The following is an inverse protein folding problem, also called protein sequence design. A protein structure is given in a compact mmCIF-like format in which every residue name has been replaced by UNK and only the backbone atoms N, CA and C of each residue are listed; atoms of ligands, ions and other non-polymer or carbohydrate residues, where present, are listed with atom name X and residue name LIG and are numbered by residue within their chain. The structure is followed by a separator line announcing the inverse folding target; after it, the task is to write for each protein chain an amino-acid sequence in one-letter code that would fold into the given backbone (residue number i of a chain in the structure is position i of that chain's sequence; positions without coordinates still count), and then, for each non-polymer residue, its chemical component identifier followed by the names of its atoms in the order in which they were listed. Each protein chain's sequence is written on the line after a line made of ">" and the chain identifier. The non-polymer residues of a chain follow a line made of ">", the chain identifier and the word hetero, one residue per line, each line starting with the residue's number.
data_IF_272682239279
#
_entry.id   IF_272682239279
#
_cell.length_a   1.000
_cell.length_b   1.000
_cell.length_c   1.000
_cell.angle_alpha   90.00
_cell.angle_beta   90.00
_cell.angle_gamma   90.00
#
_symmetry.space_group_name_H-M   'P 1'
#
loop_
_entity.id
_entity.type
_entity.pdbx_description
1 polymer ?
2 non-polymer ?
3 non-polymer ?
4 non-polymer ?
5 non-polymer ?
6 non-polymer ?
7 water ?
#
# COMPACT_ATOMS: atom_id res chain seq x y z
N UNK A 1 14.34 -3.50 10.36
CA UNK A 1 14.34 -2.08 10.42
C UNK A 1 13.62 -1.56 9.16
N UNK A 2 12.90 -0.45 9.26
CA UNK A 2 12.22 0.14 8.08
C UNK A 2 13.21 1.05 7.34
N UNK A 3 13.54 0.69 6.11
CA UNK A 3 14.69 1.28 5.36
C UNK A 3 14.26 2.12 4.17
N UNK A 4 12.97 2.18 3.87
CA UNK A 4 12.49 3.05 2.77
C UNK A 4 11.01 3.35 2.92
N UNK A 5 10.60 4.39 2.20
CA UNK A 5 9.19 4.53 1.76
C UNK A 5 9.04 3.60 0.56
N UNK A 6 8.21 2.57 0.71
CA UNK A 6 7.93 1.63 -0.39
C UNK A 6 6.89 2.26 -1.31
N UNK A 7 5.77 2.72 -0.78
CA UNK A 7 4.71 3.25 -1.65
C UNK A 7 3.72 4.14 -0.92
N UNK A 8 3.05 4.93 -1.74
CA UNK A 8 1.90 5.74 -1.29
C UNK A 8 0.65 5.10 -1.90
N UNK A 9 -0.25 4.65 -1.06
CA UNK A 9 -1.50 4.07 -1.54
C UNK A 9 -2.53 5.16 -1.77
N UNK A 10 -3.04 5.27 -2.98
CA UNK A 10 -3.98 6.35 -3.40
C UNK A 10 -5.25 5.66 -3.89
N UNK A 11 -6.36 5.93 -3.23
CA UNK A 11 -7.69 5.37 -3.57
C UNK A 11 -8.34 6.22 -4.66
N UNK A 12 -8.94 5.55 -5.65
CA UNK A 12 -9.62 6.26 -6.75
C UNK A 12 -10.85 5.46 -7.19
N UNK A 13 -11.78 6.17 -7.80
CA UNK A 13 -13.05 5.60 -8.30
C UNK A 13 -12.77 4.79 -9.56
N UNK A 14 -11.89 5.28 -10.42
CA UNK A 14 -11.65 4.68 -11.76
C UNK A 14 -10.16 4.54 -11.99
N UNK A 15 -9.64 3.33 -11.87
CA UNK A 15 -8.19 3.12 -11.96
C UNK A 15 -7.70 3.60 -13.32
N UNK A 16 -8.39 3.23 -14.40
CA UNK A 16 -7.86 3.54 -15.76
C UNK A 16 -7.82 5.04 -15.93
N UNK A 17 -8.81 5.77 -15.43
CA UNK A 17 -8.79 7.24 -15.58
C UNK A 17 -7.64 7.84 -14.74
N UNK A 18 -7.46 7.36 -13.52
CA UNK A 18 -6.43 7.91 -12.61
C UNK A 18 -5.04 7.55 -13.16
N UNK A 19 -4.83 6.33 -13.66
CA UNK A 19 -3.53 5.96 -14.27
C UNK A 19 -3.23 6.94 -15.42
N UNK A 20 -4.25 7.25 -16.22
CA UNK A 20 -4.04 8.15 -17.39
C UNK A 20 -3.67 9.55 -16.92
N UNK A 21 -4.28 10.02 -15.83
CA UNK A 21 -3.97 11.35 -15.26
C UNK A 21 -2.49 11.36 -14.85
N UNK A 22 -1.99 10.30 -14.20
CA UNK A 22 -0.57 10.30 -13.73
C UNK A 22 0.35 10.26 -14.96
N UNK A 23 0.02 9.45 -15.96
CA UNK A 23 0.86 9.32 -17.18
C UNK A 23 0.89 10.68 -17.92
N UNK A 24 -0.26 11.26 -18.20
CA UNK A 24 -0.37 12.50 -19.02
C UNK A 24 0.25 13.69 -18.29
N UNK A 25 0.06 13.76 -16.98
CA UNK A 25 0.43 14.98 -16.24
C UNK A 25 1.90 14.94 -15.91
N UNK A 26 2.41 13.82 -15.43
CA UNK A 26 3.80 13.72 -14.91
C UNK A 26 4.72 12.83 -15.77
N UNK A 27 4.18 12.06 -16.69
CA UNK A 27 5.02 11.12 -17.46
C UNK A 27 5.30 9.84 -16.70
N UNK A 28 4.62 9.55 -15.60
CA UNK A 28 4.83 8.27 -14.87
C UNK A 28 4.23 7.12 -15.66
N UNK A 29 4.94 6.00 -15.77
CA UNK A 29 4.45 4.84 -16.53
C UNK A 29 3.95 3.77 -15.56
N UNK A 30 3.09 2.88 -16.03
CA UNK A 30 2.65 1.71 -15.23
C UNK A 30 3.80 0.70 -15.13
N UNK A 31 4.22 0.40 -13.92
CA UNK A 31 5.20 -0.64 -13.61
C UNK A 31 4.50 -2.00 -13.59
N UNK A 32 3.36 -2.06 -12.96
CA UNK A 32 2.62 -3.33 -12.78
C UNK A 32 1.15 -3.06 -12.51
N UNK A 33 0.29 -3.97 -12.89
CA UNK A 33 -1.13 -3.94 -12.48
C UNK A 33 -1.50 -5.33 -12.02
N UNK A 34 -2.39 -5.39 -11.04
CA UNK A 34 -2.96 -6.69 -10.62
C UNK A 34 -4.23 -6.48 -9.82
N UNK A 35 -4.99 -7.55 -9.67
CA UNK A 35 -6.19 -7.58 -8.81
C UNK A 35 -5.83 -8.38 -7.57
N UNK A 36 -6.19 -7.84 -6.40
CA UNK A 36 -5.98 -8.56 -5.12
C UNK A 36 -7.37 -8.85 -4.57
N UNK A 37 -7.87 -10.07 -4.76
CA UNK A 37 -9.29 -10.37 -4.41
C UNK A 37 -9.46 -10.31 -2.89
N UNK A 38 -8.51 -10.85 -2.14
CA UNK A 38 -8.48 -10.82 -0.66
C UNK A 38 -8.60 -9.36 -0.19
N UNK A 39 -7.78 -8.43 -0.71
CA UNK A 39 -7.79 -7.01 -0.25
C UNK A 39 -8.99 -6.25 -0.86
N UNK A 40 -9.59 -6.75 -1.95
CA UNK A 40 -10.70 -6.07 -2.63
C UNK A 40 -10.26 -4.85 -3.46
N UNK A 41 -9.15 -4.98 -4.19
CA UNK A 41 -8.61 -3.85 -4.99
C UNK A 41 -8.13 -4.32 -6.36
N UNK A 42 -8.32 -3.42 -7.32
CA UNK A 42 -7.59 -3.44 -8.61
C UNK A 42 -6.51 -2.38 -8.48
N UNK A 43 -5.25 -2.73 -8.70
CA UNK A 43 -4.13 -1.81 -8.34
C UNK A 43 -3.25 -1.58 -9.55
N UNK A 44 -2.63 -0.42 -9.59
CA UNK A 44 -1.57 -0.09 -10.55
C UNK A 44 -0.41 0.51 -9.76
N UNK A 45 0.78 -0.04 -9.96
CA UNK A 45 2.02 0.48 -9.35
C UNK A 45 2.74 1.33 -10.40
N UNK A 46 3.09 2.56 -10.06
CA UNK A 46 3.91 3.44 -10.90
C UNK A 46 5.21 3.66 -10.15
N UNK A 47 6.34 3.28 -10.75
CA UNK A 47 7.63 3.42 -10.07
C UNK A 47 8.15 4.84 -10.25
N UNK A 48 8.49 5.50 -9.15
CA UNK A 48 8.94 6.91 -9.19
C UNK A 48 10.45 6.94 -9.08
N UNK A 49 11.03 6.07 -8.27
CA UNK A 49 12.50 6.10 -8.10
C UNK A 49 12.98 4.81 -7.47
N UNK A 50 14.29 4.62 -7.53
CA UNK A 50 14.93 3.54 -6.74
C UNK A 50 15.42 4.16 -5.42
N UNK A 51 15.68 3.30 -4.42
CA UNK A 51 16.02 3.71 -3.06
C UNK A 51 17.33 3.08 -2.60
N UNK A 52 17.97 3.80 -1.70
CA UNK A 52 19.34 3.54 -1.14
C UNK A 52 19.40 2.16 -0.46
N UNK A 53 18.28 1.52 -0.10
CA UNK A 53 18.30 0.17 0.53
C UNK A 53 18.21 -0.92 -0.53
N UNK A 54 18.21 -0.59 -1.82
CA UNK A 54 18.11 -1.59 -2.88
C UNK A 54 16.70 -1.76 -3.39
N UNK A 55 15.71 -1.11 -2.78
CA UNK A 55 14.31 -1.25 -3.19
C UNK A 55 13.90 -0.09 -4.08
N UNK A 56 12.61 0.23 -4.06
CA UNK A 56 12.04 1.26 -4.93
C UNK A 56 10.86 1.91 -4.21
N UNK A 57 10.44 3.03 -4.76
CA UNK A 57 9.26 3.77 -4.25
C UNK A 57 8.27 3.88 -5.40
N UNK A 58 6.99 3.69 -5.10
CA UNK A 58 5.90 3.62 -6.06
C UNK A 58 4.73 4.48 -5.59
N UNK A 59 3.90 4.89 -6.55
CA UNK A 59 2.50 5.24 -6.27
C UNK A 59 1.69 3.99 -6.53
N UNK A 60 0.86 3.63 -5.56
CA UNK A 60 -0.02 2.45 -5.68
C UNK A 60 -1.43 3.00 -5.84
N UNK A 61 -1.97 2.98 -7.04
CA UNK A 61 -3.32 3.48 -7.32
C UNK A 61 -4.26 2.31 -7.09
N UNK A 62 -5.33 2.54 -6.36
CA UNK A 62 -6.26 1.46 -5.98
C UNK A 62 -7.70 1.84 -6.27
N UNK A 63 -8.38 0.98 -7.02
CA UNK A 63 -9.85 1.03 -7.21
C UNK A 63 -10.47 -0.16 -6.50
N UNK A 64 -11.58 0.02 -5.76
CA UNK A 64 -12.19 -1.10 -5.06
C UNK A 64 -12.80 -2.10 -6.04
N UNK A 65 -12.72 -3.40 -5.74
CA UNK A 65 -13.44 -4.44 -6.54
C UNK A 65 -14.87 -4.59 -6.01
N UNK A 66 -15.16 -4.18 -4.77
CA UNK A 66 -16.51 -4.32 -4.14
C UNK A 66 -16.67 -3.19 -3.13
N UNK A 67 -17.90 -2.77 -2.85
CA UNK A 67 -18.17 -1.69 -1.88
C UNK A 67 -17.74 -2.13 -0.47
N UNK A 68 -17.95 -3.40 -0.12
CA UNK A 68 -17.64 -3.91 1.24
C UNK A 68 -16.18 -4.39 1.22
N UNK A 69 -15.28 -3.40 1.24
CA UNK A 69 -13.82 -3.58 1.26
C UNK A 69 -13.23 -2.38 1.98
N UNK A 70 -11.98 -2.53 2.41
CA UNK A 70 -11.22 -1.43 3.05
C UNK A 70 -11.33 -0.17 2.18
N UNK A 71 -10.95 -0.28 0.90
CA UNK A 71 -10.88 0.92 0.03
C UNK A 71 -12.30 1.37 -0.38
N UNK A 72 -13.22 0.45 -0.63
CA UNK A 72 -14.62 0.81 -0.98
C UNK A 72 -15.26 1.64 0.12
N UNK A 73 -15.10 1.19 1.36
CA UNK A 73 -15.65 1.92 2.53
C UNK A 73 -14.97 3.27 2.66
N UNK A 74 -13.64 3.28 2.58
CA UNK A 74 -12.91 4.55 2.71
C UNK A 74 -13.35 5.55 1.61
N UNK A 75 -13.49 5.11 0.35
CA UNK A 75 -13.88 6.02 -0.76
C UNK A 75 -15.27 6.60 -0.51
N UNK A 76 -16.19 5.74 -0.08
CA UNK A 76 -17.58 6.12 0.24
C UNK A 76 -17.57 7.25 1.27
N UNK A 77 -16.70 7.18 2.27
CA UNK A 77 -16.69 8.12 3.42
C UNK A 77 -15.90 9.37 3.03
N UNK A 78 -14.79 9.23 2.29
CA UNK A 78 -13.78 10.33 2.22
C UNK A 78 -13.59 10.86 0.82
N UNK A 79 -14.03 10.14 -0.18
CA UNK A 79 -13.69 10.43 -1.57
C UNK A 79 -12.24 10.05 -1.88
N UNK A 80 -11.84 10.30 -3.13
CA UNK A 80 -10.53 9.93 -3.71
C UNK A 80 -9.43 10.64 -2.93
N UNK A 81 -8.30 9.97 -2.74
CA UNK A 81 -7.18 10.59 -2.02
C UNK A 81 -6.23 9.57 -1.46
N UNK A 82 -5.29 10.03 -0.67
CA UNK A 82 -4.30 9.12 -0.08
C UNK A 82 -5.00 8.23 0.96
N UNK A 83 -4.77 6.96 0.86
CA UNK A 83 -5.44 5.91 1.67
C UNK A 83 -4.45 5.37 2.70
N UNK A 84 -3.18 5.11 2.32
CA UNK A 84 -2.16 4.58 3.25
C UNK A 84 -0.74 4.96 2.80
N UNK A 85 0.23 4.74 3.67
CA UNK A 85 1.67 4.85 3.35
C UNK A 85 2.29 3.50 3.70
N UNK A 86 3.31 3.11 2.98
CA UNK A 86 3.96 1.81 3.17
C UNK A 86 5.46 2.02 3.30
N UNK A 87 6.04 1.38 4.28
CA UNK A 87 7.48 1.35 4.57
C UNK A 87 8.03 -0.02 4.19
N UNK A 88 9.18 -0.03 3.54
CA UNK A 88 9.87 -1.26 3.18
C UNK A 88 10.82 -1.71 4.27
N UNK A 89 10.98 -3.03 4.35
CA UNK A 89 11.87 -3.68 5.34
C UNK A 89 12.32 -5.02 4.74
N UNK A 90 13.50 -5.46 5.14
CA UNK A 90 14.04 -6.78 4.73
C UNK A 90 13.36 -7.87 5.54
N UNK A 91 12.71 -7.53 6.66
CA UNK A 91 12.13 -8.58 7.55
C UNK A 91 10.85 -8.09 8.19
N UNK A 92 9.75 -8.21 7.45
CA UNK A 92 8.44 -7.66 7.90
C UNK A 92 8.01 -8.45 9.14
N UNK A 93 8.31 -9.75 9.22
CA UNK A 93 7.85 -10.54 10.39
C UNK A 93 8.47 -9.99 11.68
N UNK A 94 9.78 -9.77 11.68
CA UNK A 94 10.50 -9.28 12.87
C UNK A 94 10.06 -7.85 13.19
N UNK A 95 9.92 -6.99 12.18
CA UNK A 95 9.60 -5.56 12.45
C UNK A 95 8.18 -5.47 13.01
N UNK A 96 7.25 -6.25 12.47
CA UNK A 96 5.86 -6.40 12.96
C UNK A 96 5.82 -6.88 14.42
N UNK A 97 6.61 -7.89 14.76
CA UNK A 97 6.71 -8.40 16.15
C UNK A 97 7.24 -7.29 17.08
N UNK A 98 8.23 -6.50 16.66
CA UNK A 98 8.75 -5.41 17.51
C UNK A 98 7.68 -4.36 17.74
N UNK A 99 6.94 -4.03 16.69
CA UNK A 99 5.94 -2.94 16.77
C UNK A 99 4.73 -3.44 17.58
N UNK A 100 4.37 -4.71 17.44
CA UNK A 100 3.30 -5.33 18.30
C UNK A 100 3.68 -5.15 19.79
N UNK A 101 4.95 -5.37 20.10
CA UNK A 101 5.49 -5.27 21.47
C UNK A 101 5.51 -3.82 21.96
N UNK A 102 5.21 -2.85 21.12
CA UNK A 102 5.08 -1.46 21.60
C UNK A 102 3.61 -1.12 21.82
N UNK A 103 2.68 -2.05 21.59
CA UNK A 103 1.26 -1.76 21.84
C UNK A 103 0.57 -1.10 20.67
N UNK A 104 1.26 -1.01 19.52
CA UNK A 104 0.58 -0.58 18.27
C UNK A 104 -0.13 -1.79 17.70
N UNK A 105 -1.39 -1.67 17.30
CA UNK A 105 -2.14 -2.84 16.78
C UNK A 105 -1.63 -3.22 15.39
N UNK A 106 -1.14 -4.45 15.28
CA UNK A 106 -0.73 -5.07 13.99
C UNK A 106 -1.93 -5.85 13.47
N UNK A 107 -2.44 -5.51 12.28
CA UNK A 107 -3.74 -6.10 11.84
C UNK A 107 -3.59 -7.58 11.47
N UNK A 108 -2.44 -8.07 11.03
CA UNK A 108 -2.32 -9.51 10.66
C UNK A 108 -1.30 -10.19 11.59
N UNK A 109 -1.67 -11.35 12.17
CA UNK A 109 -0.67 -12.19 12.89
C UNK A 109 0.53 -12.41 11.96
N UNK A 110 0.22 -12.94 10.78
CA UNK A 110 1.20 -13.44 9.78
C UNK A 110 1.10 -12.52 8.58
N UNK A 111 2.21 -11.98 8.04
CA UNK A 111 2.12 -11.21 6.80
C UNK A 111 1.33 -11.92 5.68
N UNK A 112 0.57 -11.13 4.92
CA UNK A 112 -0.29 -11.62 3.83
C UNK A 112 0.32 -11.19 2.49
N UNK A 113 -0.28 -11.68 1.41
CA UNK A 113 0.24 -11.38 0.05
C UNK A 113 -0.14 -9.96 -0.33
N UNK A 114 0.85 -9.19 -0.78
CA UNK A 114 0.59 -7.88 -1.39
C UNK A 114 1.14 -7.83 -2.81
N UNK A 115 1.39 -6.64 -3.33
CA UNK A 115 1.75 -6.42 -4.77
C UNK A 115 2.96 -7.28 -5.13
N UNK A 116 3.00 -7.82 -6.35
CA UNK A 116 4.23 -8.47 -6.89
C UNK A 116 4.79 -9.49 -5.88
N UNK A 117 3.89 -10.29 -5.30
CA UNK A 117 4.28 -11.38 -4.40
C UNK A 117 4.84 -10.90 -3.07
N UNK A 118 4.76 -9.61 -2.73
CA UNK A 118 5.35 -9.09 -1.47
C UNK A 118 4.63 -9.73 -0.27
N UNK A 119 5.23 -9.60 0.92
CA UNK A 119 4.56 -9.95 2.20
C UNK A 119 4.33 -8.66 3.00
N UNK A 120 3.10 -8.48 3.41
CA UNK A 120 2.64 -7.18 3.95
C UNK A 120 1.90 -7.38 5.28
N UNK A 121 1.88 -6.32 6.09
CA UNK A 121 0.96 -6.19 7.23
C UNK A 121 0.61 -4.73 7.35
N UNK A 122 -0.33 -4.45 8.23
CA UNK A 122 -0.81 -3.07 8.46
C UNK A 122 -0.86 -2.75 9.95
N UNK A 123 -0.64 -1.49 10.28
CA UNK A 123 -0.80 -0.95 11.63
C UNK A 123 -2.08 -0.13 11.67
N UNK A 124 -2.83 -0.25 12.75
CA UNK A 124 -4.14 0.44 12.87
C UNK A 124 -3.90 1.94 12.83
N UNK A 125 -4.66 2.70 11.99
CA UNK A 125 -4.43 4.13 11.85
C UNK A 125 -4.68 4.93 13.14
N UNK A 126 -5.57 4.43 14.00
CA UNK A 126 -5.86 5.12 15.30
C UNK A 126 -4.66 4.99 16.24
N UNK A 127 -3.74 4.04 16.02
CA UNK A 127 -2.50 3.87 16.80
C UNK A 127 -1.37 4.64 16.16
N UNK A 128 -1.58 5.19 14.96
CA UNK A 128 -0.50 5.84 14.17
C UNK A 128 -0.84 7.31 13.86
N UNK A 129 -1.50 8.00 14.77
CA UNK A 129 -1.91 9.41 14.55
C UNK A 129 -2.62 9.60 13.20
N UNK A 130 -3.50 8.68 12.86
CA UNK A 130 -4.46 8.83 11.77
C UNK A 130 -3.97 8.33 10.41
N UNK A 131 -2.81 7.66 10.36
CA UNK A 131 -2.21 7.20 9.09
C UNK A 131 -2.24 5.67 9.06
N UNK A 132 -3.02 5.07 8.17
CA UNK A 132 -2.95 3.63 7.93
C UNK A 132 -1.57 3.32 7.38
N UNK A 133 -0.82 2.48 8.09
CA UNK A 133 0.62 2.27 7.87
C UNK A 133 0.87 0.81 7.51
N UNK A 134 1.42 0.57 6.33
CA UNK A 134 1.75 -0.76 5.80
C UNK A 134 3.23 -1.02 6.00
N UNK A 135 3.56 -2.29 6.27
CA UNK A 135 4.95 -2.77 6.27
C UNK A 135 5.09 -3.81 5.15
N UNK A 136 6.18 -3.71 4.38
CA UNK A 136 6.35 -4.50 3.12
C UNK A 136 7.76 -5.08 3.09
N UNK A 137 7.85 -6.38 2.84
CA UNK A 137 9.07 -7.05 2.36
C UNK A 137 8.81 -7.54 0.94
N UNK A 138 9.57 -7.01 0.01
CA UNK A 138 9.49 -7.38 -1.42
C UNK A 138 9.84 -8.86 -1.59
N UNK A 139 9.29 -9.51 -2.61
CA UNK A 139 9.73 -10.86 -3.04
C UNK A 139 10.96 -10.68 -3.95
X LIG B 1 -0.28 -0.81 -0.17
X LIG C 1 -10.26 3.71 8.31
X LIG C 1 -9.86 4.67 9.15
X LIG C 1 -8.80 5.28 8.66
X LIG C 1 -8.54 4.55 7.40
X LIG C 1 -9.47 3.57 7.23
X LIG C 1 -8.00 6.26 9.06
X LIG C 1 -6.99 6.57 8.27
X LIG C 1 -6.65 5.97 7.09
X LIG C 1 -7.40 4.97 6.60
X LIG C 1 -7.18 4.36 5.42
X LIG C 1 -10.55 5.06 10.43
X LIG C 1 -12.03 5.33 10.21
X LIG C 1 -12.14 6.71 9.93
X LIG C 1 -12.60 4.99 11.56
X LIG C 1 -12.27 6.11 12.35
X LIG C 1 -11.72 3.90 12.12
X LIG C 1 -10.51 3.99 11.35
X LIG C 1 -12.28 2.55 11.88
X LIG C 1 -12.73 2.65 10.54
X LIG C 1 -13.55 1.41 9.97
X LIG C 1 -14.93 1.92 9.94
X LIG C 1 -13.12 0.14 10.76
X LIG C 1 -13.39 1.01 8.47
X LIG C 1 -12.77 -0.48 8.23
X LIG C 1 -13.78 -1.54 8.61
X LIG C 1 -12.31 -0.53 6.75
X LIG C 1 -11.58 -0.78 9.28
X LIG C 1 -10.42 0.05 9.30
X LIG C 1 -9.17 -0.61 8.80
X LIG C 1 -9.27 -1.56 7.65
X LIG C 1 -7.87 -0.09 9.28
X LIG C 1 -9.23 -1.70 9.92
X LIG C 1 -9.52 -0.65 6.60
X LIG C 1 -8.12 -2.41 7.27
X LIG C 1 -8.02 -3.55 7.73
X LIG C 1 -7.21 -1.95 6.43
X LIG C 1 -6.08 -2.77 6.05
X LIG C 1 -6.26 -3.47 4.72
X LIG C 1 -6.26 -2.46 3.57
X LIG C 1 -6.41 -1.27 3.75
X LIG C 1 -6.17 -2.97 2.36
X LIG C 1 -6.28 -2.15 1.15
X LIG C 1 -4.91 -1.90 0.57
X LIG C 1 -13.37 6.83 13.35
X LIG C 1 -13.49 6.03 14.62
X LIG C 1 -14.67 6.77 12.60
X LIG C 1 -12.81 8.22 13.69
X LIG C 1 -4.18 -3.34 -0.32
X LIG C 1 -2.51 -2.92 -0.55
X LIG C 1 -2.06 -1.91 -0.07
X LIG C 1 -1.69 -3.76 -1.18
X LIG C 1 -2.26 -5.08 -1.69
X LIG C 1 -0.24 -3.68 -1.24
X LIG C 1 0.34 -4.79 -1.47
X LIG C 1 0.49 -2.77 -0.84
X LIG D 1 -14.60 12.30 -4.76
X LIG D 1 -15.13 10.97 -4.58
X LIG D 1 -15.11 12.84 -6.01
X LIG D 1 -15.02 13.16 -3.67
X LIG D 1 -13.16 12.27 -4.79
X LIG E 1 12.91 -2.65 18.27
X LIG E 1 11.90 -3.16 19.15
X LIG E 1 12.42 -1.50 17.42
X LIG E 1 12.53 -0.27 18.14
X LIG E 1 12.78 0.88 17.33
X LIG E 1 12.55 2.12 18.15
X LIG E 1 13.75 2.76 18.56
X LIG F 1 9.23 -1.99 23.83
X LIG F 1 10.06 -2.28 22.70
X LIG F 1 9.60 -3.56 22.06
X LIG F 1 10.15 -3.75 20.77
X LIG G 1 -5.93 -12.39 -5.98
#
# INVERSE_FOLDING_TARGET
>A
SLTRIDHIGIACHDLDATVEFYRATYGFEVFHTEVNEEQGVREAMLKINDTSDGGASYLQLLEPTREDSAVGKWLAKNGEGVHHIAFGTADVDADAADIRDKGVRVLYDEPRRGSMGSRITFLHPKDCHGVLTELVTSAAVESPEH
>B hetero
1 CO CO
>C hetero
1 V0V C8 N9 C4 C5 N7 N3 C2 N1 C6 N6 C1' C2' O2' C3' O3' C4' O4' C5' O5' P1 O11 O12 O6 P2 O21 O22 O7 CPB CPA CP7 CP9 CP8 OP3 CP6 OP2 NP2 CP5 CP4 CP3 OP1 NP1 CP2 CP1 P3 O31 O32 O33 S CS1 OS1 CS2 CS3 CS4 OS4 OS5
>D hetero
1 SO4 S O1 O2 O3 O4
>E hetero
1 PEG C1 O1 C2 O2 C3 C4 O4
>F hetero
1 PEG O2 C3 C4 O4
>G hetero
1 CL CL
#
